data_IF_971364834689
#
_entry.id   IF_971364834689
#
_cell.length_a   1.000
_cell.length_b   1.000
_cell.length_c   1.000
_cell.angle_alpha   90.00
_cell.angle_beta   90.00
_cell.angle_gamma   90.00
#
_symmetry.space_group_name_H-M   'P 1'
#
loop_
_entity.id
_entity.type
_entity.pdbx_description
1 polymer ?
#
# COMPACT_ATOMS: atom_id res chain seq x y z
N UNK A 1 -31.30 4.53 11.86
CA UNK A 1 -31.01 5.22 10.67
C UNK A 1 -29.38 5.03 10.25
N UNK A 2 -28.60 4.37 9.93
CA UNK A 2 -26.94 4.21 9.50
C UNK A 2 -26.73 5.70 9.01
N UNK A 3 -25.86 5.91 10.11
CA UNK A 3 -24.99 7.25 9.61
C UNK A 3 -23.66 7.09 8.66
N UNK A 4 -24.17 7.06 7.47
CA UNK A 4 -23.02 7.06 6.37
C UNK A 4 -21.97 8.02 7.22
N UNK A 5 -20.79 7.36 7.47
CA UNK A 5 -19.56 8.31 8.13
C UNK A 5 -19.31 8.84 6.90
N UNK A 6 -19.55 10.07 6.18
CA UNK A 6 -18.72 11.04 5.94
C UNK A 6 -17.65 10.92 5.77
N UNK A 7 -16.45 10.21 5.03
CA UNK A 7 -15.23 10.10 4.56
C UNK A 7 -14.94 11.38 4.38
N UNK A 8 -13.52 11.88 5.28
CA UNK A 8 -13.04 13.02 5.16
C UNK A 8 -12.63 13.36 3.91
N UNK A 9 -13.33 14.17 2.81
CA UNK A 9 -13.42 14.44 1.83
C UNK A 9 -12.01 15.73 2.11
N UNK A 10 -10.85 15.36 1.40
CA UNK A 10 -10.16 16.94 1.44
C UNK A 10 -10.84 17.65 0.45
N UNK A 11 -10.58 18.74 0.38
CA UNK A 11 -11.25 20.17 -0.25
C UNK A 11 -10.04 19.78 -1.24
N UNK A 12 -10.63 19.40 -2.11
CA UNK A 12 -9.50 19.88 -3.66
C UNK A 12 -9.47 18.79 -4.80
N UNK A 13 -8.95 18.85 -5.58
CA UNK A 13 -8.63 17.74 -6.41
C UNK A 13 -8.13 16.72 -5.84
N UNK A 14 -8.25 15.67 -4.90
CA UNK A 14 -7.51 14.44 -4.55
C UNK A 14 -5.94 14.05 -4.95
N UNK A 15 -5.30 13.40 -4.71
CA UNK A 15 -3.74 12.86 -4.88
C UNK A 15 -3.78 12.13 -5.92
N UNK A 16 -2.82 12.97 -7.07
CA UNK A 16 -2.16 12.30 -8.28
C UNK A 16 -1.50 10.77 -8.05
N UNK A 17 -1.18 10.35 -9.03
CA UNK A 17 -0.47 9.31 -9.09
C UNK A 17 0.75 9.44 -8.66
N UNK A 18 1.49 9.82 -8.89
CA UNK A 18 2.93 10.27 -8.44
C UNK A 18 2.97 10.43 -6.87
N UNK A 19 1.81 11.64 -6.42
CA UNK A 19 1.38 12.02 -5.01
C UNK A 19 1.25 10.62 -4.13
N UNK A 20 0.66 9.60 -4.43
CA UNK A 20 -0.44 8.69 -3.74
C UNK A 20 1.24 7.35 -3.43
N UNK A 21 2.36 7.73 -4.78
CA UNK A 21 3.47 7.12 -4.52
C UNK A 21 4.28 7.38 -3.57
N UNK A 22 4.48 8.80 -3.71
CA UNK A 22 5.87 9.43 -2.63
C UNK A 22 5.20 9.42 -1.46
N UNK A 23 4.09 9.85 -1.17
CA UNK A 23 3.19 9.74 0.29
C UNK A 23 3.11 8.33 0.93
N UNK A 24 2.85 6.96 0.15
CA UNK A 24 2.95 5.75 0.92
C UNK A 24 4.65 5.71 0.82
N UNK A 25 5.08 5.60 -0.09
CA UNK A 25 6.64 5.24 0.19
C UNK A 25 7.97 5.90 1.39
N UNK A 26 7.19 6.95 1.31
CA UNK A 26 7.65 7.68 2.94
C UNK A 26 7.36 7.01 3.81
N UNK A 27 5.79 7.38 4.32
CA UNK A 27 5.17 6.54 5.21
C UNK A 27 6.06 4.93 5.60
N UNK A 28 5.47 4.41 4.65
CA UNK A 28 6.40 3.58 5.05
C UNK A 28 7.67 3.25 5.25
N UNK A 29 8.87 3.71 4.55
CA UNK A 29 9.93 3.76 4.59
C UNK A 29 9.89 4.53 6.10
N UNK A 30 10.15 4.99 6.41
CA UNK A 30 10.01 5.81 8.00
C UNK A 30 9.69 5.11 9.19
N UNK A 31 8.57 4.69 8.91
CA UNK A 31 7.82 3.63 9.98
C UNK A 31 8.49 2.36 9.96
N UNK A 32 8.70 1.82 9.10
CA UNK A 32 9.71 0.51 9.04
C UNK A 32 10.71 0.20 9.42
N UNK A 33 11.62 1.53 8.76
CA UNK A 33 13.20 1.81 9.21
C UNK A 33 13.11 1.89 10.63
N UNK A 34 12.36 2.69 11.62
CA UNK A 34 12.21 2.75 12.90
C UNK A 34 11.63 1.82 13.86
N UNK A 35 10.66 0.71 13.12
CA UNK A 35 10.50 -0.55 13.82
C UNK A 35 11.43 -1.68 13.74
N UNK A 36 12.65 -1.10 12.36
CA UNK A 36 13.48 -2.47 12.40
C UNK A 36 14.53 -1.86 12.88
N UNK A 37 14.83 -0.34 13.23
CA UNK A 37 16.20 -0.18 14.43
C UNK A 37 15.99 -0.55 15.80
N UNK A 38 14.34 -0.35 16.20
CA UNK A 38 13.78 -0.31 17.89
C UNK A 38 13.87 -1.98 17.91
N UNK A 39 13.50 -2.81 17.36
CA UNK A 39 13.03 -4.21 17.45
C UNK A 39 13.62 -5.33 16.39
N UNK A 40 14.73 -4.67 15.92
CA UNK A 40 15.44 -5.63 15.08
C UNK A 40 14.85 -6.54 13.75
N UNK A 41 13.68 -5.86 13.68
CA UNK A 41 12.99 -6.81 12.37
C UNK A 41 11.24 -6.26 12.67
N UNK A 42 10.86 -6.21 11.26
CA UNK A 42 9.87 -6.08 10.69
C UNK A 42 8.62 -6.49 11.60
N UNK A 43 7.78 -6.19 12.36
CA UNK A 43 6.15 -6.75 12.88
C UNK A 43 5.05 -5.66 12.38
N UNK A 44 4.51 -6.06 13.93
CA UNK A 44 2.77 -5.68 13.57
C UNK A 44 2.96 -3.87 13.14
N UNK A 45 3.60 -3.15 13.34
CA UNK A 45 3.63 -1.79 13.55
C UNK A 45 3.71 -1.59 11.92
N UNK A 46 4.62 -2.32 11.29
CA UNK A 46 5.09 -2.32 10.04
C UNK A 46 3.76 -2.76 9.10
N UNK A 47 2.91 -4.11 9.50
CA UNK A 47 2.09 -4.26 9.20
C UNK A 47 0.63 -3.78 8.52
N UNK A 48 0.43 -2.74 10.29
CA UNK A 48 -0.64 -2.11 10.16
C UNK A 48 -0.33 -0.41 9.52
N UNK A 49 1.02 0.07 9.73
CA UNK A 49 1.54 1.01 8.67
C UNK A 49 1.21 0.69 6.98
N UNK A 50 1.27 -0.29 6.47
CA UNK A 50 1.11 -0.91 4.72
C UNK A 50 -0.31 -0.63 4.78
N UNK A 51 -1.47 -1.42 5.79
CA UNK A 51 -2.71 -1.22 5.68
C UNK A 51 -3.10 0.35 5.91
N UNK A 52 -2.72 0.83 6.44
CA UNK A 52 -3.41 2.84 6.79
C UNK A 52 -3.13 3.44 5.73
N UNK A 53 -1.66 3.28 4.60
CA UNK A 53 -0.88 3.73 3.65
C UNK A 53 -1.81 2.91 2.70
N UNK A 54 -2.15 1.90 2.59
CA UNK A 54 -3.16 0.96 1.62
C UNK A 54 -4.20 1.89 1.56
N UNK A 55 -5.19 2.30 2.70
CA UNK A 55 -6.04 2.88 3.02
C UNK A 55 -6.48 4.24 2.54
N UNK A 56 -5.13 5.29 2.90
CA UNK A 56 -5.22 6.31 2.84
C UNK A 56 -5.07 6.88 1.06
N UNK A 57 -3.97 5.71 0.82
CA UNK A 57 -3.84 5.90 -0.83
C UNK A 57 -5.30 5.66 -1.55
N UNK A 58 -5.93 4.71 -1.09
CA UNK A 58 -7.20 4.44 -2.24
C UNK A 58 -8.59 5.70 -1.44
N UNK A 59 -8.53 6.19 -0.37
CA UNK A 59 -9.48 7.28 0.13
C UNK A 59 -9.04 8.34 -0.44
N UNK A 60 -7.62 8.46 -0.70
CA UNK A 60 -7.65 9.98 -1.15
C UNK A 60 -7.09 10.39 -2.49
N UNK A 61 -6.91 9.52 -3.00
CA UNK A 61 -6.38 9.15 -4.35
C UNK A 61 -7.34 9.38 -5.54
N UNK A 62 -7.39 10.18 -6.38
CA UNK A 62 -8.32 10.40 -7.90
C UNK A 62 -8.19 9.13 -8.52
N UNK A 63 -9.68 8.91 -9.02
CA UNK A 63 -9.82 7.72 -9.92
C UNK A 63 -8.89 7.38 -11.01
N UNK A 64 -8.60 6.15 -10.88
CA UNK A 64 -7.42 6.12 -11.81
C UNK A 64 -6.02 5.80 -10.66
N UNK A 65 -6.05 6.39 -9.41
CA UNK A 65 -4.88 5.93 -8.91
C UNK A 65 -4.51 4.73 -7.57
N UNK A 66 -6.00 4.17 -7.71
CA UNK A 66 -6.33 3.16 -6.68
C UNK A 66 -5.18 1.89 -6.88
N UNK A 67 -4.90 1.74 -8.24
CA UNK A 67 -3.67 0.38 -8.96
C UNK A 67 -2.76 0.62 -8.12
N UNK A 68 -2.30 1.62 -8.30
CA UNK A 68 -1.02 2.54 -7.79
C UNK A 68 -0.84 2.14 -6.29
N UNK A 69 -2.11 2.64 -5.36
CA UNK A 69 -2.25 2.39 -4.31
C UNK A 69 -2.08 1.05 -3.55
N UNK A 70 -2.50 0.22 -4.78
CA UNK A 70 -2.22 -1.59 -4.56
C UNK A 70 -1.03 -2.11 -4.62
N UNK A 71 -0.40 -1.58 -5.91
CA UNK A 71 0.99 -1.99 -5.80
C UNK A 71 2.23 -1.38 -5.19
N UNK A 72 2.39 -0.14 -4.83
CA UNK A 72 3.08 0.38 -4.19
C UNK A 72 3.48 0.02 -2.25
N UNK A 73 2.64 -0.38 -1.68
CA UNK A 73 3.18 -0.49 -0.58
C UNK A 73 3.99 -2.01 -0.56
N UNK A 74 3.45 -3.27 -1.21
CA UNK A 74 4.67 -4.17 -1.19
C UNK A 74 5.93 -3.65 -2.16
N UNK A 75 6.25 -2.84 -3.07
CA UNK A 75 7.10 -2.62 -3.62
C UNK A 75 8.13 -1.34 -2.69
N UNK A 76 7.31 -0.71 -1.80
CA UNK A 76 8.24 0.52 -0.91
C UNK A 76 8.54 -0.46 0.36
N UNK A 77 7.46 -1.61 0.65
CA UNK A 77 8.25 -2.05 1.80
C UNK A 77 9.59 -3.01 1.18
N UNK A 78 9.21 -3.63 0.51
CA UNK A 78 10.75 -4.53 -0.65
C UNK A 78 12.14 -3.64 -0.37
N UNK A 79 11.20 -2.44 -1.44
CA UNK A 79 12.60 -1.44 -1.28
C UNK A 79 13.39 -1.03 -0.05
N UNK A 80 12.38 -0.36 1.19
CA UNK A 80 13.12 -0.28 2.30
C UNK A 80 13.62 -1.67 3.04
N UNK A 81 13.08 -2.72 3.85
CA UNK A 81 13.62 -3.81 3.84
C UNK A 81 14.85 -4.19 3.52
N UNK A 82 15.40 -4.23 2.16
CA UNK A 82 16.30 -4.62 1.16
C UNK A 82 17.31 -3.49 1.52
N UNK A 83 17.60 -2.50 1.21
CA UNK A 83 18.04 -1.23 2.20
C UNK A 83 18.73 -1.48 3.50
N UNK A 84 17.51 -1.48 4.26
CA UNK A 84 18.34 -1.73 5.82
C UNK A 84 19.27 -2.81 5.54
N UNK A 85 18.59 -4.48 5.35
CA UNK A 85 19.35 -5.17 5.18
C UNK A 85 21.26 -5.04 4.66
N UNK A 86 20.82 -4.45 3.68
CA UNK A 86 22.02 -4.46 2.84
C UNK A 86 22.95 -3.44 3.90
N UNK A 87 22.79 -2.11 4.19
CA UNK A 87 23.19 -1.38 5.65
C UNK A 87 23.46 -1.79 6.32
N UNK A 88 22.63 -2.99 7.08
CA UNK A 88 23.28 -3.73 8.39
C UNK A 88 23.82 -4.44 8.64
N UNK A 89 24.05 -5.51 7.39
CA UNK A 89 24.71 -6.82 7.09
C UNK A 89 25.90 -6.60 6.38
N UNK A 90 25.99 -5.12 5.28
CA UNK A 90 26.65 -5.50 4.58
C UNK A 90 26.15 -6.60 3.10
N UNK A 91 27.57 -6.65 1.91
CA UNK A 91 27.12 -7.00 0.61
C UNK A 91 27.71 -9.00 1.16
N UNK A 92 26.66 -9.69 1.94
CA UNK A 92 26.38 -11.21 2.10
C UNK A 92 25.14 -11.10 1.27
N UNK A 93 25.29 -11.69 0.19
CA UNK A 93 23.78 -12.43 -0.27
C UNK A 93 23.02 -13.29 0.50
N UNK A 94 23.51 -14.14 1.20
CA UNK A 94 23.26 -15.40 1.85
C UNK A 94 22.33 -14.41 2.74
N UNK A 95 22.28 -13.97 3.55
CA UNK A 95 22.76 -13.25 5.13
C UNK A 95 21.64 -12.23 4.53
N UNK A 96 21.33 -11.26 3.70
CA UNK A 96 20.65 -10.47 3.73
C UNK A 96 19.68 -10.73 2.44
N UNK A 97 19.72 -11.89 1.62
CA UNK A 97 18.34 -12.74 1.48
C UNK A 97 17.49 -13.28 2.64
N UNK A 98 18.08 -14.30 3.42
CA UNK A 98 17.60 -14.40 4.18
C UNK A 98 16.50 -13.86 5.26
N UNK A 99 17.56 -12.34 5.90
CA UNK A 99 17.06 -11.73 6.66
C UNK A 99 15.65 -10.79 5.76
N UNK A 100 15.68 -10.36 4.36
CA UNK A 100 14.97 -9.48 3.58
C UNK A 100 13.46 -10.73 3.56
N UNK A 101 13.89 -12.06 3.18
CA UNK A 101 12.52 -13.14 2.78
C UNK A 101 12.11 -13.20 4.29
N UNK A 102 13.01 -13.25 5.77
CA UNK A 102 11.99 -13.46 7.24
C UNK A 102 11.35 -12.00 7.29
N UNK A 103 11.91 -10.91 6.95
CA UNK A 103 10.76 -9.23 6.77
C UNK A 103 9.32 -9.74 6.43
N UNK A 104 9.65 -10.21 5.19
CA UNK A 104 8.23 -10.13 4.17
C UNK A 104 7.78 -11.63 4.52
N UNK A 105 8.11 -12.74 5.35
CA UNK A 105 6.90 -13.61 5.94
C UNK A 105 6.50 -12.79 6.88
N UNK A 106 7.25 -12.22 8.11
CA UNK A 106 6.71 -11.55 9.02
C UNK A 106 5.67 -10.18 8.60
N UNK A 107 5.25 -10.36 7.80
CA UNK A 107 4.01 -8.90 7.12
C UNK A 107 3.59 -9.15 6.32
N UNK A 108 3.87 -10.58 5.84
CA UNK A 108 3.15 -11.14 4.75
C UNK A 108 1.25 -11.24 4.19
N UNK A 109 0.75 -11.32 5.74
CA UNK A 109 -0.49 -11.51 6.15
C UNK A 109 -1.04 -10.28 6.03
N UNK A 110 -0.37 -8.89 6.37
CA UNK A 110 -0.83 -7.62 5.94
C UNK A 110 -0.59 -7.37 4.29
N UNK A 111 0.22 -7.74 3.73
CA UNK A 111 0.62 -7.25 2.55
C UNK A 111 -0.56 -7.92 2.13
N UNK A 112 -1.39 -9.38 2.16
CA UNK A 112 -2.12 -9.81 1.60
C UNK A 112 -3.76 -9.25 1.42
N UNK A 113 -4.27 -9.11 3.08
CA UNK A 113 -5.05 -8.22 3.40
C UNK A 113 -5.01 -6.43 2.71
N UNK A 114 -4.05 -6.19 2.75
CA UNK A 114 -4.16 -4.86 1.97
C UNK A 114 -3.67 -4.51 0.67
N UNK A 115 -3.54 -5.68 -0.14
CA UNK A 115 -3.25 -6.18 -1.45
C UNK A 115 -4.89 -6.11 -2.19
N UNK A 116 -5.54 -7.26 -1.29
CA UNK A 116 -6.92 -7.70 -1.52
C UNK A 116 -8.08 -6.50 -1.84
N UNK A 117 -7.86 -5.50 -0.43
CA UNK A 117 -8.50 -4.57 -0.85
C UNK A 117 -8.31 -3.52 -1.51
N UNK A 118 -6.64 -3.25 -1.31
CA UNK A 118 -6.91 -2.11 -2.92
C UNK A 118 -7.15 -2.77 -4.20
N UNK A 119 -7.02 -3.84 -4.54
CA UNK A 119 -7.56 -4.50 -5.83
C UNK A 119 -8.99 -4.83 -6.22
N UNK A 120 -9.64 -4.99 -4.64
CA UNK A 120 -11.24 -4.80 -4.65
C UNK A 120 -11.86 -4.08 -5.40
N UNK A 121 -10.88 -2.67 -4.68
CA UNK A 121 -11.84 -1.22 -4.72
C UNK A 121 -11.46 -0.81 -6.05
N UNK A 122 -10.61 -1.46 -6.46
CA UNK A 122 -9.73 -0.82 -8.08
C UNK A 122 -11.03 -1.46 -8.92
N UNK A 123 -11.17 -3.15 -8.66
CA UNK A 123 -11.91 -3.44 -10.10
C UNK A 123 -13.31 -3.23 -10.06
N UNK A 124 -13.68 -3.19 -8.19
CA UNK A 124 -15.35 -2.28 -7.76
C UNK A 124 -15.43 -1.21 -8.89
N UNK A 125 -14.77 -0.02 -8.70
CA UNK A 125 -14.59 1.05 -9.52
C UNK A 125 -14.85 0.94 -11.37
N UNK A 126 -14.15 0.12 -11.25
CA UNK A 126 -14.35 -0.26 -13.30
C UNK A 126 -15.55 -1.05 -13.18
N UNK A 127 -16.46 -2.34 -12.34
CA UNK A 127 -17.32 -2.94 -12.45
C UNK A 127 -18.90 -1.63 -13.05
N UNK A 128 -18.46 -0.30 -11.70
CA UNK A 128 -19.20 0.55 -11.83
C UNK A 128 -19.51 1.60 -12.85
N UNK A 129 -17.93 1.64 -13.55
CA UNK A 129 -18.11 2.53 -14.50
C UNK A 129 -18.11 2.01 -15.73
N UNK A 130 -18.21 0.69 -16.11
CA UNK A 130 -18.68 -0.40 -17.58
C UNK A 130 -20.03 0.33 -18.15
N UNK A 131 -20.21 1.03 -18.84
CA UNK A 131 -21.57 1.43 -19.60
C UNK A 131 -22.35 0.01 -19.23
N UNK A 132 -23.12 -0.22 -19.29
CA UNK A 132 -24.18 -1.23 -19.68
C UNK A 132 -24.61 -1.20 -20.97
N UNK A 133 -23.90 -2.03 -21.55
CA UNK A 133 -24.07 -3.06 -23.16
C UNK A 133 -25.99 -2.62 -23.59
N UNK A 134 -26.92 -2.64 -22.29
CA UNK A 134 -28.19 -2.64 -22.70
C UNK A 134 -28.35 -0.81 -22.90
N UNK A 135 -27.66 -0.05 -22.78
CA UNK A 135 -27.74 1.54 -22.98
C UNK A 135 -27.07 1.72 -24.96
N UNK A 136 -26.17 1.45 -24.68
CA UNK A 136 -25.19 1.72 -26.19
C UNK A 136 -26.16 0.83 -27.07
N UNK A 137 -26.95 -0.44 -26.62
CA UNK A 137 -28.06 -0.88 -27.63
C UNK A 137 -29.17 -0.46 -27.81
N UNK A 138 -29.75 0.70 -27.17
CA UNK A 138 -30.50 1.61 -27.26
C UNK A 138 -30.45 2.87 -27.83
N UNK A 139 -29.21 3.50 -28.05
CA UNK A 139 -28.30 4.59 -28.95
C UNK A 139 -28.51 4.70 -30.26
#
# INVERSE_FOLDING_TARGET
>A
MATAVKKPALSGPGLKKQGVIVLQSFFIFVFVWLEMWIRSGAGILSGLVICLVTYGGVAYGRTGTRYVSAVTPPLAYAATTLIYTIMSDGLRPSRVGIDFIASLASVAPFLLISALYGWFMFLNEKAKNRPSKRLEATA
#
